data_IF_528689865536
#
_entry.id   IF_528689865536
#
_cell.length_a   1.000
_cell.length_b   1.000
_cell.length_c   1.000
_cell.angle_alpha   90.00
_cell.angle_beta   90.00
_cell.angle_gamma   90.00
#
_symmetry.space_group_name_H-M   'P 1'
#
loop_
_entity.id
_entity.type
_entity.pdbx_description
1 polymer ?
#
# COMPACT_ATOMS: atom_id res chain seq x y z
N UNK A 1 -12.50 11.29 5.19
CA UNK A 1 -12.16 10.37 6.33
C UNK A 1 -12.24 8.81 6.31
N UNK A 2 -11.40 7.76 6.81
CA UNK A 2 -11.49 6.66 6.79
C UNK A 2 -11.28 6.20 8.10
N UNK A 3 -12.13 5.92 8.60
CA UNK A 3 -12.06 4.83 9.97
C UNK A 3 -11.51 2.93 9.44
N UNK A 4 -10.56 3.06 10.47
CA UNK A 4 -9.53 1.72 9.98
C UNK A 4 -10.40 0.89 11.34
N UNK A 5 -11.70 0.73 10.85
CA UNK A 5 -12.53 -0.22 11.38
C UNK A 5 -12.35 -1.48 10.64
N UNK A 6 -11.99 -2.62 11.54
CA UNK A 6 -12.22 -4.13 11.84
C UNK A 6 -12.39 -5.25 10.84
N UNK A 7 -11.55 -5.73 10.10
CA UNK A 7 -11.76 -6.99 9.90
C UNK A 7 -10.77 -7.94 10.51
N UNK A 8 -10.95 -8.33 12.03
CA UNK A 8 -10.81 -9.85 12.36
C UNK A 8 -10.35 -10.51 11.71
N UNK A 9 -9.83 -11.00 11.49
CA UNK A 9 -9.52 -12.24 11.02
C UNK A 9 -8.06 -13.00 10.73
N UNK A 10 -7.63 -14.56 11.04
CA UNK A 10 -6.74 -15.20 10.91
C UNK A 10 -5.18 -15.03 11.13
N UNK A 11 -4.56 -15.35 11.63
CA UNK A 11 -2.95 -15.27 12.08
C UNK A 11 -2.00 -15.63 10.94
N UNK A 12 -2.50 -15.30 9.48
CA UNK A 12 -2.18 -15.53 8.29
C UNK A 12 -0.78 -14.32 8.12
N UNK A 13 0.50 -14.64 7.94
CA UNK A 13 1.54 -13.55 7.76
C UNK A 13 0.80 -12.73 6.26
N UNK A 14 0.62 -11.43 6.12
CA UNK A 14 -0.29 -10.48 5.25
C UNK A 14 1.03 -10.82 3.65
N UNK A 15 2.21 -10.43 4.37
CA UNK A 15 3.33 -11.27 3.64
C UNK A 15 3.21 -12.04 2.38
N UNK A 16 2.84 -13.27 3.36
CA UNK A 16 3.38 -14.32 2.58
C UNK A 16 1.90 -14.48 1.40
N UNK A 17 0.90 -14.25 1.75
CA UNK A 17 -0.24 -13.87 0.48
C UNK A 17 -0.40 -12.94 -0.75
N UNK A 18 0.38 -11.86 -0.27
CA UNK A 18 1.00 -11.36 -1.33
C UNK A 18 2.10 -11.87 -2.27
N UNK A 19 3.60 -13.06 -1.34
CA UNK A 19 4.10 -13.27 -2.01
C UNK A 19 3.75 -14.51 -2.73
N UNK A 20 2.65 -15.54 -2.49
CA UNK A 20 1.76 -16.77 -3.28
C UNK A 20 1.00 -15.90 -4.66
N UNK A 21 0.22 -15.13 -3.86
CA UNK A 21 -1.32 -15.12 -4.57
C UNK A 21 -1.10 -13.31 -5.05
N UNK A 22 -0.30 -12.64 -5.50
CA UNK A 22 0.00 -10.83 -5.46
C UNK A 22 0.05 -10.75 -7.13
N UNK A 23 -1.03 -10.26 -7.99
CA UNK A 23 -0.77 -9.65 -9.02
C UNK A 23 1.16 -9.25 -9.16
N UNK A 24 1.45 -8.92 -10.48
CA UNK A 24 2.43 -8.87 -10.79
C UNK A 24 2.46 -7.65 -11.58
N UNK A 25 2.36 -6.01 -10.82
CA UNK A 25 2.54 -4.83 -11.58
C UNK A 25 3.28 -4.23 -12.34
N UNK A 26 4.41 -4.74 -12.21
CA UNK A 26 5.58 -4.71 -13.07
C UNK A 26 5.74 -4.84 -14.40
N UNK A 27 6.24 -3.67 -15.23
CA UNK A 27 6.43 -3.35 -16.45
C UNK A 27 7.32 -4.93 -17.67
N UNK A 28 8.40 -4.95 -16.81
CA UNK A 28 9.20 -6.50 -16.71
C UNK A 28 8.54 -7.73 -16.89
N UNK A 29 7.44 -7.63 -15.90
CA UNK A 29 6.96 -8.85 -14.96
C UNK A 29 7.85 -9.91 -14.85
N UNK A 30 9.02 -9.00 -13.71
CA UNK A 30 10.05 -9.59 -12.66
C UNK A 30 9.53 -9.70 -11.64
N UNK A 31 8.43 -9.95 -10.64
CA UNK A 31 7.70 -10.04 -9.42
C UNK A 31 8.42 -8.71 -8.20
N UNK A 32 8.70 -7.75 -9.00
CA UNK A 32 9.64 -6.83 -7.79
C UNK A 32 9.03 -6.23 -7.08
N UNK A 33 7.43 -5.98 -7.79
CA UNK A 33 5.94 -5.57 -7.29
C UNK A 33 5.08 -6.00 -7.72
N UNK A 34 4.65 -6.23 -5.93
CA UNK A 34 3.09 -7.33 -5.95
C UNK A 34 2.65 -6.75 -5.33
N UNK A 35 0.72 -6.67 -6.00
CA UNK A 35 -0.15 -6.39 -5.56
C UNK A 35 -1.57 -6.76 -5.08
N UNK A 36 -1.87 -6.70 -4.06
CA UNK A 36 -3.44 -7.75 -3.13
C UNK A 36 -4.01 -6.27 -3.17
N UNK A 37 -5.55 -6.01 -3.83
CA UNK A 37 -6.63 -4.77 -2.83
C UNK A 37 -7.03 -5.85 -1.50
N UNK A 38 -6.86 -5.69 -0.96
CA UNK A 38 -7.83 -5.97 0.65
C UNK A 38 -8.71 -4.89 0.73
N UNK A 39 -9.14 -3.64 -0.01
CA UNK A 39 -10.61 -2.97 -0.12
C UNK A 39 -10.30 -2.03 -0.93
N UNK A 40 -11.68 -2.24 -2.05
CA UNK A 40 -11.92 -2.03 -3.07
C UNK A 40 -11.90 -0.16 -2.91
N UNK A 41 -12.12 0.30 -3.99
CA UNK A 41 -12.12 1.87 -3.60
C UNK A 41 -13.78 2.26 -4.06
N UNK A 42 -13.58 3.65 -4.22
CA UNK A 42 -15.46 3.66 -4.75
C UNK A 42 -15.33 4.63 -6.24
N UNK A 43 -14.80 4.68 -6.73
CA UNK A 43 -13.99 5.11 -8.12
C UNK A 43 -13.25 4.33 -9.02
N UNK A 44 -13.74 4.60 -10.56
CA UNK A 44 -12.60 3.53 -11.63
C UNK A 44 -11.53 4.80 -12.18
N UNK A 45 -11.51 5.78 -11.65
CA UNK A 45 -10.28 7.08 -11.45
C UNK A 45 -9.28 6.87 -11.23
N UNK A 46 -7.70 6.74 -11.60
CA UNK A 46 -6.93 6.81 -11.25
C UNK A 46 -5.85 7.21 -11.24
N UNK A 47 -5.04 8.01 -10.06
CA UNK A 47 -3.83 9.44 -10.42
C UNK A 47 -3.07 9.02 -11.44
N UNK A 48 -2.72 10.11 -11.93
CA UNK A 48 -1.63 10.06 -12.53
C UNK A 48 -0.46 10.76 -12.57
N UNK A 49 0.50 10.77 -13.62
CA UNK A 49 1.61 11.43 -13.42
C UNK A 49 1.65 13.09 -12.80
N UNK A 50 1.74 13.28 -11.70
CA UNK A 50 2.13 14.78 -11.38
C UNK A 50 1.14 14.75 -10.30
N UNK A 51 -0.03 14.21 -10.46
CA UNK A 51 -1.38 14.31 -9.30
C UNK A 51 -0.58 14.37 -7.52
N UNK A 52 -1.34 15.47 -7.09
CA UNK A 52 -0.71 15.29 -5.58
C UNK A 52 -2.00 14.41 -5.21
N UNK A 53 -1.42 13.50 -4.48
CA UNK A 53 -1.61 12.09 -3.52
C UNK A 53 -1.76 12.46 -1.81
N UNK A 54 -2.92 11.83 -1.60
CA UNK A 54 -2.56 11.46 -0.36
C UNK A 54 -2.60 9.97 0.66
N UNK A 55 -1.89 9.06 1.34
CA UNK A 55 -2.04 8.02 1.35
C UNK A 55 -1.88 7.93 3.41
N UNK A 56 -2.20 7.22 3.69
CA UNK A 56 -1.70 6.03 4.76
C UNK A 56 -1.09 4.86 4.46
N UNK A 57 -0.19 4.77 5.08
CA UNK A 57 0.84 3.39 4.90
C UNK A 57 0.99 2.94 5.99
N UNK A 58 1.62 1.64 6.46
CA UNK A 58 2.62 0.93 7.45
C UNK A 58 3.54 0.38 6.80
N UNK A 59 4.64 0.46 6.47
CA UNK A 59 5.70 0.11 6.38
C UNK A 59 6.87 -1.36 7.28
N UNK A 60 6.62 -2.17 7.26
CA UNK A 60 7.20 -3.37 7.36
C UNK A 60 8.35 -4.32 6.92
N UNK A 61 9.86 -4.46 7.07
CA UNK A 61 10.71 -5.18 6.99
C UNK A 61 9.88 -6.76 7.00
N UNK A 62 11.14 -7.45 6.61
CA UNK A 62 10.45 -9.04 5.65
C UNK A 62 10.76 -9.95 7.36
N UNK A 63 11.18 -9.25 8.51
CA UNK A 63 11.16 -10.05 9.46
C UNK A 63 9.54 -9.43 10.24
N UNK A 64 8.78 -8.24 9.51
CA UNK A 64 7.76 -8.22 9.97
C UNK A 64 7.74 -7.20 11.19
N UNK A 65 8.67 -6.87 11.12
CA UNK A 65 9.12 -5.34 12.33
C UNK A 65 8.54 -4.04 11.53
N UNK A 66 7.89 -3.57 12.59
CA UNK A 66 7.19 -2.35 11.65
C UNK A 66 8.65 -1.40 11.65
N UNK A 67 8.79 -0.27 10.67
CA UNK A 67 9.84 0.66 10.73
C UNK A 67 8.98 1.86 10.36
N UNK A 68 8.44 2.35 9.67
CA UNK A 68 7.55 3.43 9.51
C UNK A 68 5.82 3.23 9.53
N UNK A 69 5.22 4.18 10.13
CA UNK A 69 3.70 4.75 9.74
C UNK A 69 3.34 5.84 9.59
N UNK A 70 2.09 6.25 8.77
CA UNK A 70 1.75 7.71 8.59
C UNK A 70 0.69 7.93 9.72
N UNK A 71 -0.15 6.81 9.96
CA UNK A 71 -1.37 6.90 11.18
C UNK A 71 -0.45 6.93 12.53
N UNK A 72 0.51 6.77 12.61
CA UNK A 72 1.34 6.85 14.20
C UNK A 72 1.70 8.62 13.83
N UNK A 73 1.61 9.30 13.34
CA UNK A 73 1.67 10.81 13.63
C UNK A 73 0.24 10.85 13.19
N UNK A 74 -0.43 10.58 12.79
CA UNK A 74 -1.68 11.09 12.98
C UNK A 74 -2.32 11.96 11.51
N UNK A 75 -1.00 12.20 10.84
CA UNK A 75 -1.65 12.78 9.40
C UNK A 75 -1.37 11.73 8.07
N UNK A 76 -2.32 12.16 6.65
CA UNK A 76 -1.46 11.59 5.65
C UNK A 76 -0.39 11.87 5.00
N UNK A 77 0.37 11.13 4.40
CA UNK A 77 1.56 11.72 3.73
C UNK A 77 1.04 12.00 2.31
N UNK A 78 1.98 13.12 2.18
CA UNK A 78 1.33 14.14 0.66
C UNK A 78 2.34 13.87 -0.21
N UNK A 79 2.46 13.81 -1.82
CA UNK A 79 3.31 13.78 -2.28
C UNK A 79 3.11 13.97 -3.91
N UNK A 80 3.80 14.02 -4.92
CA UNK A 80 3.42 14.38 -6.65
C UNK A 80 3.81 12.52 -6.93
N UNK A 81 2.96 12.21 -7.39
CA UNK A 81 2.95 11.00 -7.97
C UNK A 81 3.86 11.08 -9.30
N UNK A 82 4.83 9.67 -9.57
CA UNK A 82 5.43 9.97 -10.75
C UNK A 82 6.86 10.90 -10.75
N UNK A 83 7.28 11.65 -9.96
CA UNK A 83 8.34 12.48 -9.94
C UNK A 83 9.64 12.12 -9.59
N UNK A 84 9.76 10.85 -8.64
CA UNK A 84 10.80 10.15 -8.24
C UNK A 84 11.39 11.03 -6.91
N UNK A 85 9.95 11.83 -6.04
CA UNK A 85 10.58 12.66 -5.02
C UNK A 85 11.85 11.53 -4.12
N UNK A 86 12.89 12.00 -3.78
CA UNK A 86 13.67 11.45 -3.27
C UNK A 86 13.79 12.16 -1.45
#
# INVERSE_FOLDING_TARGET
>A
MTTDEGTSNDGENPAAIVVEQGEDITIKKDRGVLKIVKRVGTSEETPMIGDKVYVHYKGKLSNGKKFDSSRDRNEPFVFSLGKGKR
#
